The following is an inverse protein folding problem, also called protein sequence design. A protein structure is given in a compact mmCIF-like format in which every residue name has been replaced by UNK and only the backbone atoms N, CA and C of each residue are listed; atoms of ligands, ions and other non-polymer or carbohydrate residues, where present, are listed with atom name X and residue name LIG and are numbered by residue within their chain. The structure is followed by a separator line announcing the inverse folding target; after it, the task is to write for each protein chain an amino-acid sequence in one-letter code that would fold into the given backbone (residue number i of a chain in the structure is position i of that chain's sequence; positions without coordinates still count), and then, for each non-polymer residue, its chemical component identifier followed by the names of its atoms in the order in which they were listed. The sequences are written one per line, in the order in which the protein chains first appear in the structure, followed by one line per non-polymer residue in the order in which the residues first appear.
data_IF_278561121874
#
_entry.id   IF_278561121874
#
_cell.length_a   1.000
_cell.length_b   1.000
_cell.length_c   1.000
_cell.angle_alpha   90.00
_cell.angle_beta   90.00
_cell.angle_gamma   90.00
#
_symmetry.space_group_name_H-M   'P 1'
#
loop_
_entity.id
_entity.type
_entity.pdbx_description
1 polymer ?
#
# COMPACT_ATOMS: atom_id res chain seq x y z
N UNK A 1 51.07 41.63 48.63
CA UNK A 1 50.86 42.18 46.88
C UNK A 1 51.48 41.41 46.30
N UNK A 2 50.94 40.82 45.27
CA UNK A 2 51.32 40.18 43.99
C UNK A 2 50.14 38.75 43.69
N UNK A 3 49.05 39.66 42.38
CA UNK A 3 48.33 39.04 42.13
C UNK A 3 48.24 38.17 41.28
N UNK A 4 48.56 36.77 41.09
CA UNK A 4 48.63 35.67 40.07
C UNK A 4 47.24 35.55 39.41
N UNK A 5 47.46 36.56 37.83
CA UNK A 5 46.01 35.89 36.97
C UNK A 5 46.47 35.15 36.06
N UNK A 6 45.75 34.47 35.44
CA UNK A 6 45.55 32.90 34.92
C UNK A 6 45.32 33.65 33.40
N UNK A 7 46.50 33.37 32.83
CA UNK A 7 46.58 33.58 31.00
C UNK A 7 45.65 32.28 30.32
N UNK A 8 44.82 33.19 29.82
CA UNK A 8 43.40 32.04 29.31
C UNK A 8 44.35 31.85 27.93
N UNK A 9 44.53 30.39 27.62
CA UNK A 9 44.88 29.69 26.67
C UNK A 9 43.93 29.95 25.36
N UNK A 10 43.40 30.56 24.13
CA UNK A 10 42.46 30.37 23.30
C UNK A 10 43.30 29.38 21.98
N UNK A 11 42.45 27.75 22.67
CA UNK A 11 42.60 26.76 21.71
C UNK A 11 41.68 26.99 20.38
N UNK A 12 42.24 27.37 19.21
CA UNK A 12 41.36 27.33 17.69
C UNK A 12 41.43 26.09 17.72
N UNK A 13 40.57 25.20 17.93
CA UNK A 13 40.10 24.13 17.37
C UNK A 13 39.12 24.38 15.72
N UNK A 14 40.30 24.48 14.51
CA UNK A 14 39.49 24.58 13.72
C UNK A 14 38.49 23.00 13.38
N UNK A 15 37.60 23.18 13.76
CA UNK A 15 36.50 22.33 13.32
C UNK A 15 36.26 22.15 11.72
N UNK A 16 36.98 21.36 11.32
CA UNK A 16 36.61 20.68 10.33
C UNK A 16 35.00 20.78 10.27
N UNK A 17 34.27 21.49 9.09
CA UNK A 17 32.96 21.74 9.22
C UNK A 17 33.00 20.15 8.70
N UNK A 18 31.52 19.56 9.18
CA UNK A 18 31.21 17.98 8.15
C UNK A 18 31.43 18.26 7.17
N UNK A 19 31.93 17.34 6.20
CA UNK A 19 31.39 17.31 4.47
C UNK A 19 30.24 17.43 4.67
N UNK A 20 29.13 18.22 4.05
CA UNK A 20 27.91 17.91 4.07
C UNK A 20 27.44 16.76 3.06
N UNK A 21 27.04 15.97 4.12
CA UNK A 21 26.16 14.44 3.23
C UNK A 21 25.77 15.04 2.33
N UNK A 22 25.73 14.96 0.86
CA UNK A 22 25.44 14.72 0.00
C UNK A 22 23.73 14.13 0.68
N UNK A 23 22.75 15.09 0.55
CA UNK A 23 21.75 14.79 0.19
C UNK A 23 21.04 13.99 -0.68
N UNK A 24 20.70 12.43 -0.18
CA UNK A 24 20.29 11.50 -0.65
C UNK A 24 19.40 12.11 -2.61
N UNK A 25 19.05 11.67 -3.53
CA UNK A 25 18.52 12.14 -4.92
C UNK A 25 16.71 12.07 -4.14
N UNK A 26 16.65 12.86 -3.72
CA UNK A 26 15.12 13.56 -3.06
C UNK A 26 14.50 13.10 -4.56
N UNK A 27 13.21 12.76 -4.88
CA UNK A 27 12.44 12.88 -6.20
C UNK A 27 11.21 12.70 -6.10
N UNK A 28 10.01 13.41 -6.80
CA UNK A 28 9.15 13.04 -6.76
C UNK A 28 8.24 12.84 -8.37
N UNK A 29 7.52 12.11 -8.38
CA UNK A 29 6.70 11.98 -9.83
C UNK A 29 5.34 13.19 -9.84
N UNK A 30 5.30 13.53 -10.84
CA UNK A 30 4.08 14.70 -10.58
C UNK A 30 3.39 14.43 -11.49
N UNK A 31 1.93 14.71 -12.45
CA UNK A 31 1.30 14.35 -13.08
C UNK A 31 1.06 15.87 -13.70
N UNK A 32 1.44 16.03 -14.61
CA UNK A 32 1.03 17.79 -15.09
C UNK A 32 2.20 18.41 -14.39
N UNK A 33 3.38 18.91 -14.34
CA UNK A 33 4.41 19.35 -13.47
C UNK A 33 4.73 20.84 -13.81
N UNK A 34 4.11 20.78 -14.96
CA UNK A 34 4.21 22.28 -15.62
C UNK A 34 2.58 23.36 -15.79
N UNK A 35 1.98 23.94 -14.95
CA UNK A 35 0.89 24.16 -15.04
C UNK A 35 0.85 25.57 -16.28
N UNK A 36 1.15 24.84 -17.32
CA UNK A 36 1.05 26.18 -18.65
C UNK A 36 -0.19 25.46 -19.76
N UNK A 37 -0.80 26.58 -20.04
CA UNK A 37 -1.96 26.20 -21.32
C UNK A 37 -1.35 25.27 -22.39
N UNK A 38 -1.55 24.06 -22.31
CA UNK A 38 -1.06 23.53 -23.45
C UNK A 38 -0.62 22.04 -22.98
N UNK A 39 -0.62 22.19 -21.54
CA UNK A 39 0.04 20.26 -21.00
C UNK A 39 -0.69 19.38 -21.85
N UNK A 40 -0.42 18.46 -21.90
CA UNK A 40 -1.08 17.38 -22.38
C UNK A 40 -1.74 16.21 -21.06
N UNK A 41 -2.41 15.93 -21.00
CA UNK A 41 -3.01 15.25 -19.90
C UNK A 41 -2.12 13.75 -19.25
N UNK A 42 -1.31 13.26 -20.25
CA UNK A 42 -0.71 12.29 -20.32
C UNK A 42 0.74 12.52 -19.67
N UNK A 43 1.50 13.97 -19.54
CA UNK A 43 2.12 14.45 -19.23
C UNK A 43 2.76 14.16 -17.50
N UNK A 44 3.75 13.60 -17.60
CA UNK A 44 4.30 13.42 -16.07
C UNK A 44 5.99 13.69 -16.01
N UNK A 45 6.48 14.31 -14.66
CA UNK A 45 7.37 15.05 -14.30
C UNK A 45 8.33 13.87 -13.04
N UNK A 46 9.38 13.40 -13.58
CA UNK A 46 10.16 13.30 -12.33
C UNK A 46 11.22 14.37 -11.86
N UNK A 47 10.78 14.67 -10.60
CA UNK A 47 11.57 15.43 -10.86
C UNK A 47 12.36 15.41 -9.22
N UNK A 48 13.23 16.10 -9.01
CA UNK A 48 14.38 16.17 -7.84
C UNK A 48 15.25 16.55 -7.88
N UNK A 49 16.33 16.29 -6.51
CA UNK A 49 17.87 16.80 -6.85
C UNK A 49 18.75 15.73 -6.66
N UNK A 50 19.31 15.46 -8.27
CA UNK A 50 20.71 15.19 -9.06
C UNK A 50 21.67 15.57 -7.57
N UNK A 51 22.38 14.38 -7.37
CA UNK A 51 24.02 14.57 -6.49
C UNK A 51 24.90 14.92 -7.22
N UNK A 52 24.61 15.32 -8.52
CA UNK A 52 25.88 16.15 -9.53
C UNK A 52 25.42 16.88 -10.45
N UNK A 53 26.13 17.47 -11.07
CA UNK A 53 25.82 18.56 -12.29
C UNK A 53 25.79 17.05 -14.01
N UNK A 54 25.49 16.21 -13.25
CA UNK A 54 25.24 15.36 -14.43
C UNK A 54 23.85 14.81 -14.75
N UNK A 55 23.06 15.72 -14.69
CA UNK A 55 21.68 15.71 -14.51
C UNK A 55 21.28 14.27 -15.45
N UNK A 56 20.90 13.51 -15.15
CA UNK A 56 20.44 11.95 -15.75
C UNK A 56 19.22 13.01 -17.07
N UNK A 57 19.47 11.71 -17.83
CA UNK A 57 18.30 11.79 -19.15
C UNK A 57 17.70 10.52 -19.18
N UNK A 58 16.35 10.95 -19.96
CA UNK A 58 15.59 9.59 -19.89
C UNK A 58 15.86 8.86 -21.36
N UNK A 59 16.69 7.54 -21.07
CA UNK A 59 16.70 6.62 -22.28
C UNK A 59 15.94 6.05 -22.59
N UNK A 60 15.01 5.38 -22.12
CA UNK A 60 13.54 4.93 -22.57
C UNK A 60 12.36 4.97 -21.40
N UNK A 61 11.01 5.25 -21.66
CA UNK A 61 10.19 4.70 -21.16
C UNK A 61 9.08 3.56 -21.66
N UNK A 62 9.11 2.60 -20.28
CA UNK A 62 8.38 0.83 -21.76
C UNK A 62 7.85 0.84 -20.66
N UNK A 63 6.78 -0.26 -21.03
CA UNK A 63 5.64 -0.72 -20.22
C UNK A 63 6.24 -2.01 -20.31
N UNK A 64 6.83 -2.77 -18.96
CA UNK A 64 7.55 -3.89 -18.24
C UNK A 64 5.75 -4.88 -18.62
N UNK A 65 5.94 -6.05 -18.73
CA UNK A 65 5.00 -6.94 -19.01
C UNK A 65 3.83 -7.15 -17.81
N UNK A 66 2.55 -7.08 -19.06
CA UNK A 66 1.39 -6.96 -18.45
C UNK A 66 1.47 -8.28 -17.32
N UNK A 67 1.73 -8.60 -15.88
CA UNK A 67 1.52 -9.69 -15.05
C UNK A 67 -0.40 -8.77 -14.67
N UNK A 68 -0.58 -9.86 -15.38
CA UNK A 68 -2.22 -9.99 -14.94
C UNK A 68 -3.23 -8.96 -14.12
N UNK A 69 -3.14 -8.35 -14.85
CA UNK A 69 -4.00 -6.79 -14.83
C UNK A 69 -3.34 -5.37 -14.15
N UNK A 70 -1.96 -5.63 -13.77
CA UNK A 70 -1.24 -4.80 -13.70
C UNK A 70 -0.42 -3.65 -14.70
N UNK A 71 -0.31 -2.30 -15.07
CA UNK A 71 0.20 -1.81 -15.31
C UNK A 71 1.65 -1.27 -14.58
N UNK A 72 3.09 -1.80 -15.71
CA UNK A 72 3.84 -1.62 -14.84
C UNK A 72 4.63 -0.73 -15.94
N UNK A 73 4.98 0.56 -15.42
CA UNK A 73 6.04 1.18 -16.28
C UNK A 73 7.15 1.45 -15.68
N UNK A 74 8.75 1.30 -16.17
CA UNK A 74 9.81 1.04 -16.49
C UNK A 74 9.92 2.23 -17.24
N UNK A 75 10.99 3.50 -16.84
CA UNK A 75 11.53 4.79 -16.57
C UNK A 75 13.19 4.44 -16.40
N UNK A 76 13.65 4.20 -17.36
CA UNK A 76 15.44 4.14 -17.60
C UNK A 76 15.72 5.35 -17.96
N UNK A 77 16.85 5.71 -16.65
CA UNK A 77 17.57 7.13 -17.10
C UNK A 77 18.56 6.50 -17.08
N UNK A 78 19.70 7.87 -17.89
CA UNK A 78 21.17 7.28 -17.88
C UNK A 78 22.13 8.90 -17.84
N UNK A 79 23.25 8.93 -16.88
CA UNK A 79 23.99 10.21 -16.67
C UNK A 79 24.60 10.67 -18.02
N UNK A 80 24.74 11.71 -18.52
CA UNK A 80 25.83 11.83 -19.75
C UNK A 80 27.19 11.69 -19.13
N UNK A 81 28.21 11.50 -19.94
CA UNK A 81 29.48 11.16 -19.55
C UNK A 81 30.58 12.08 -18.75
N UNK A 82 31.44 11.99 -18.49
CA UNK A 82 31.96 12.84 -17.71
C UNK A 82 33.31 13.84 -18.37
N UNK A 83 33.42 14.60 -17.82
CA UNK A 83 33.47 15.13 -16.05
C UNK A 83 32.69 15.74 -15.56
N UNK A 84 31.83 15.23 -14.33
CA UNK A 84 30.64 15.88 -12.99
C UNK A 84 31.32 17.02 -12.57
N UNK A 85 30.81 17.92 -12.35
CA UNK A 85 30.88 18.65 -10.31
C UNK A 85 30.72 17.94 -9.73
N UNK A 86 30.52 17.93 -8.86
CA UNK A 86 30.10 17.06 -7.73
C UNK A 86 29.39 18.21 -6.87
N UNK A 87 28.90 19.22 -7.65
CA UNK A 87 27.41 20.15 -7.38
C UNK A 87 26.06 19.66 -7.26
N UNK A 88 24.89 19.08 -6.45
CA UNK A 88 23.86 19.10 -6.39
C UNK A 88 23.32 19.56 -7.33
N UNK A 89 22.38 18.72 -8.37
CA UNK A 89 21.72 19.79 -9.88
C UNK A 89 20.27 19.36 -9.34
N UNK A 90 19.35 20.59 -9.75
CA UNK A 90 17.87 20.29 -9.59
C UNK A 90 17.67 19.49 -10.61
N UNK A 91 16.71 18.78 -11.21
CA UNK A 91 15.99 18.16 -12.53
C UNK A 91 14.68 17.80 -12.51
N UNK A 92 14.41 17.71 -13.76
CA UNK A 92 12.79 17.89 -13.89
C UNK A 92 12.87 16.95 -15.62
N UNK A 93 12.75 15.83 -15.24
CA UNK A 93 12.42 14.59 -16.30
C UNK A 93 10.87 14.79 -17.08
N UNK A 94 10.85 15.47 -18.27
CA UNK A 94 9.13 14.64 -18.92
C UNK A 94 9.24 13.89 -19.47
N UNK A 95 8.19 13.35 -19.40
CA UNK A 95 8.25 11.77 -20.42
C UNK A 95 6.61 11.15 -20.11
N UNK A 96 6.02 10.50 -21.46
CA UNK A 96 4.48 10.08 -21.53
C UNK A 96 4.20 9.10 -21.21
N UNK A 97 3.03 9.10 -20.07
CA UNK A 97 2.86 7.71 -19.91
C UNK A 97 1.59 7.46 -21.07
N UNK A 98 1.63 5.94 -20.97
CA UNK A 98 0.51 5.47 -21.91
C UNK A 98 -1.20 6.04 -21.10
N UNK A 99 -1.96 6.72 -22.35
CA UNK A 99 -2.53 7.40 -22.27
C UNK A 99 -4.15 6.24 -21.14
N UNK A 100 -4.15 5.03 -21.39
CA UNK A 100 -4.64 4.04 -20.81
C UNK A 100 -3.80 3.47 -19.48
N UNK A 101 -3.17 4.08 -18.69
CA UNK A 101 -2.52 3.85 -17.55
C UNK A 101 -4.16 3.02 -16.81
N UNK A 102 -4.00 1.76 -16.17
CA UNK A 102 -5.51 1.61 -15.48
C UNK A 102 -5.13 1.90 -14.38
N UNK A 103 -6.65 1.60 -13.91
CA UNK A 103 -6.90 2.55 -12.63
C UNK A 103 -5.66 2.03 -11.33
N UNK A 104 -4.78 1.12 -11.07
CA UNK A 104 -3.63 1.63 -11.08
C UNK A 104 -2.09 1.09 -11.93
N UNK A 105 -1.35 2.12 -11.77
CA UNK A 105 -0.15 1.27 -12.43
C UNK A 105 0.93 1.34 -11.09
N UNK A 106 1.96 0.58 -11.41
CA UNK A 106 3.47 0.79 -10.92
C UNK A 106 4.37 1.48 -11.53
N UNK A 107 5.13 2.38 -11.32
CA UNK A 107 6.10 3.28 -11.53
C UNK A 107 7.25 2.92 -10.70
N UNK A 108 8.79 2.49 -11.80
CA UNK A 108 10.05 1.83 -11.35
C UNK A 108 10.82 2.87 -12.15
N UNK A 109 11.79 3.54 -11.91
CA UNK A 109 12.92 4.38 -12.02
C UNK A 109 14.38 3.46 -11.66
N UNK A 110 14.84 3.36 -12.87
CA UNK A 110 15.64 2.49 -13.06
C UNK A 110 17.29 4.00 -13.63
N UNK A 111 18.28 3.66 -12.96
CA UNK A 111 19.03 4.67 -13.50
C UNK A 111 20.52 3.41 -14.58
N UNK A 112 21.49 4.30 -14.84
CA UNK A 112 22.47 2.96 -15.44
C UNK A 112 23.63 4.65 -15.28
N UNK A 113 24.87 4.34 -15.06
CA UNK A 113 26.14 5.13 -14.78
C UNK A 113 27.28 5.29 -15.81
N UNK A 114 26.56 3.82 -17.32
CA UNK A 114 27.59 3.61 -18.13
C UNK A 114 26.57 2.36 -18.90
N UNK A 115 26.48 2.60 -20.40
CA UNK A 115 25.83 2.06 -21.27
C UNK A 115 26.14 0.53 -21.25
N UNK A 116 27.09 0.07 -20.70
CA UNK A 116 27.71 -1.60 -20.47
C UNK A 116 27.34 -1.80 -19.20
N UNK A 117 26.82 -1.33 -18.13
CA UNK A 117 26.39 -1.66 -16.76
C UNK A 117 24.85 -1.64 -16.37
N UNK A 118 24.77 -2.51 -15.40
CA UNK A 118 23.68 -3.13 -14.88
C UNK A 118 22.75 -2.08 -13.90
N UNK A 119 21.43 -2.07 -14.87
CA UNK A 119 20.45 -0.62 -14.66
C UNK A 119 19.88 -0.90 -13.08
N UNK A 120 20.42 0.04 -12.19
CA UNK A 120 19.85 0.06 -10.63
C UNK A 120 18.36 0.73 -10.23
N UNK A 121 17.73 -0.39 -9.33
CA UNK A 121 16.63 0.49 -8.74
C UNK A 121 16.58 2.20 -7.94
N UNK A 122 16.04 3.32 -8.32
CA UNK A 122 16.29 4.38 -7.60
C UNK A 122 15.01 5.35 -6.90
N UNK A 123 14.08 4.53 -7.65
CA UNK A 123 12.61 5.31 -7.16
C UNK A 123 11.58 3.59 -7.57
N UNK A 124 10.09 3.59 -6.56
CA UNK A 124 9.13 3.63 -7.25
C UNK A 124 8.06 4.04 -6.12
N UNK A 125 6.89 3.87 -7.53
CA UNK A 125 6.01 4.37 -6.82
C UNK A 125 4.21 3.88 -7.43
N UNK A 126 3.30 3.96 -6.35
CA UNK A 126 1.82 3.40 -6.92
C UNK A 126 1.30 4.76 -7.55
N UNK A 127 0.93 4.42 -8.99
CA UNK A 127 0.34 5.92 -9.23
C UNK A 127 -1.66 5.17 -9.48
N UNK A 128 -2.33 5.82 -9.12
CA UNK A 128 -3.64 5.82 -8.88
C UNK A 128 -3.94 7.01 -10.74
N UNK A 129 -4.67 6.23 -11.61
CA UNK A 129 -5.87 6.99 -12.40
C UNK A 129 -7.01 7.32 -11.48
N UNK A 130 -7.40 8.58 -11.85
CA UNK A 130 -8.34 9.46 -11.53
C UNK A 130 -10.01 8.56 -11.72
N UNK A 131 -9.65 7.57 -12.90
CA UNK A 131 -10.56 7.22 -13.74
C UNK A 131 -11.10 5.31 -12.81
N UNK A 132 -11.86 5.08 -12.36
CA UNK A 132 -12.48 3.30 -11.89
C UNK A 132 -11.37 2.83 -10.56
N UNK A 133 -11.37 3.77 -9.51
CA UNK A 133 -10.81 3.16 -8.14
C UNK A 133 -11.85 3.06 -7.31
N UNK A 134 -12.82 2.19 -7.33
CA UNK A 134 -14.01 1.67 -6.32
C UNK A 134 -13.37 2.25 -5.45
N UNK A 135 -14.84 2.98 -4.44
CA UNK A 135 -14.35 3.51 -2.57
C UNK A 135 -13.70 2.00 -2.06
N UNK A 136 -12.97 1.62 -2.29
CA UNK A 136 -12.03 0.55 -1.42
C UNK A 136 -11.85 1.37 0.20
N UNK A 137 -12.72 0.73 0.97
CA UNK A 137 -12.20 1.14 2.35
C UNK A 137 -11.84 -0.30 2.86
N UNK A 138 -10.46 -0.42 3.23
CA UNK A 138 -9.69 -1.55 3.82
C UNK A 138 -10.70 -1.30 5.48
N UNK A 139 -10.24 -3.05 6.13
CA UNK A 139 -10.86 -3.11 7.06
C UNK A 139 -9.67 -2.96 8.00
N UNK A 140 -9.85 -2.58 9.23
CA UNK A 140 -9.01 -1.83 10.37
C UNK A 140 -8.77 -3.34 10.83
N UNK A 141 -7.14 -3.81 11.57
CA UNK A 141 -6.70 -4.44 12.44
C UNK A 141 -5.61 -5.12 11.71
N UNK A 142 -5.41 -6.71 11.90
CA UNK A 142 -4.31 -7.28 11.39
C UNK A 142 -4.20 -7.63 9.85
N UNK A 143 -2.94 -7.38 9.53
CA UNK A 143 -3.00 -8.11 7.94
C UNK A 143 -2.16 -9.27 7.99
N UNK A 144 -1.83 -10.41 7.15
CA UNK A 144 -0.43 -10.70 7.11
C UNK A 144 -0.64 -11.69 5.98
N UNK A 145 1.14 -12.37 5.32
CA UNK A 145 0.91 -12.37 4.05
C UNK A 145 -0.16 -13.72 4.02
N UNK A 146 -0.50 -13.45 2.65
CA UNK A 146 -1.61 -14.73 2.29
C UNK A 146 -1.06 -16.05 1.93
N UNK A 147 -1.68 -16.81 2.53
CA UNK A 147 -0.97 -18.24 2.56
C UNK A 147 -0.41 -18.65 1.27
N UNK A 148 -0.03 -19.51 1.04
CA UNK A 148 0.58 -19.90 -0.53
C UNK A 148 0.04 -18.95 -1.67
N UNK A 149 0.83 -17.43 -1.18
CA UNK A 149 0.97 -16.33 -2.44
C UNK A 149 2.47 -17.06 -2.99
N UNK A 150 2.27 -16.95 -4.31
CA UNK A 150 3.81 -17.34 -5.09
C UNK A 150 5.16 -16.48 -4.70
N UNK A 151 4.77 -15.12 -3.65
CA UNK A 151 6.13 -14.74 -2.95
C UNK A 151 5.91 -15.71 -1.19
N UNK A 152 6.48 -16.64 -1.32
CA UNK A 152 6.81 -16.74 -0.26
C UNK A 152 7.73 -15.96 0.80
N UNK A 153 6.71 -15.53 1.47
CA UNK A 153 6.89 -13.97 2.15
C UNK A 153 7.63 -14.90 3.82
N UNK A 154 7.41 -15.86 4.22
CA UNK A 154 7.19 -16.10 5.17
C UNK A 154 6.36 -16.08 6.54
N UNK A 155 6.11 -16.78 7.46
CA UNK A 155 5.88 -15.74 8.84
C UNK A 155 7.24 -14.77 9.32
N UNK A 156 6.39 -13.50 9.36
CA UNK A 156 7.55 -12.28 9.97
C UNK A 156 7.30 -11.15 9.57
N UNK A 157 6.79 -10.74 8.39
CA UNK A 157 6.26 -9.37 8.28
C UNK A 157 4.53 -8.72 8.05
N UNK A 158 4.06 -8.39 9.39
CA UNK A 158 2.62 -8.39 8.94
C UNK A 158 2.86 -6.44 8.36
N UNK A 159 1.30 -6.11 8.84
CA UNK A 159 0.83 -4.83 9.07
C UNK A 159 -0.10 -5.01 10.30
N UNK A 160 -0.79 -3.73 11.17
CA UNK A 160 -1.55 -3.09 11.57
C UNK A 160 -1.72 -2.24 10.97
N UNK A 161 -2.98 -2.16 10.48
CA UNK A 161 -3.79 -1.04 9.09
C UNK A 161 -5.15 -0.70 10.24
N UNK A 162 -5.34 0.69 10.03
CA UNK A 162 -6.03 1.26 10.49
C UNK A 162 -6.68 2.48 9.42
N UNK A 163 -8.09 2.72 9.19
CA UNK A 163 -8.69 3.28 8.26
C UNK A 163 -9.85 4.41 8.88
N UNK A 164 -9.47 5.15 8.96
CA UNK A 164 -10.46 6.81 9.03
C UNK A 164 -10.60 7.90 8.58
N UNK A 165 -11.31 8.18 7.58
CA UNK A 165 -11.87 9.68 6.84
C UNK A 165 -11.05 10.18 5.80
N UNK A 166 -10.44 8.58 5.46
CA UNK A 166 -9.71 8.83 4.28
C UNK A 166 -8.27 9.01 4.50
N UNK A 167 -7.41 9.16 5.69
CA UNK A 167 -6.73 8.67 6.44
C UNK A 167 -6.18 7.28 6.52
N UNK A 168 -5.35 6.66 6.21
CA UNK A 168 -4.21 5.43 6.66
C UNK A 168 -3.01 5.44 7.70
N UNK A 169 -3.60 4.96 8.60
CA UNK A 169 -2.54 4.36 9.22
C UNK A 169 -1.77 2.88 9.11
N UNK A 170 -1.08 2.45 9.46
CA UNK A 170 -0.23 1.68 9.40
C UNK A 170 0.66 1.31 10.66
N UNK A 171 1.20 0.26 11.05
CA UNK A 171 2.08 -0.22 11.66
C UNK A 171 2.94 -1.49 10.89
N UNK A 172 4.04 -1.27 10.36
CA UNK A 172 4.59 -2.62 9.89
C UNK A 172 5.67 -3.20 10.58
N UNK A 173 5.34 -4.55 11.40
CA UNK A 173 5.82 -5.60 12.05
C UNK A 173 6.64 -6.46 11.27
N UNK A 174 8.38 -5.89 11.37
CA UNK A 174 9.13 -7.01 10.79
C UNK A 174 10.65 -6.90 11.41
N UNK A 175 11.34 -6.99 10.51
CA UNK A 175 13.09 -7.50 11.32
C UNK A 175 13.84 -6.58 10.88
N UNK A 176 14.68 -5.91 11.48
CA UNK A 176 15.97 -5.04 10.99
C UNK A 176 16.86 -6.28 10.53
N UNK A 177 18.06 -5.58 9.64
CA UNK A 177 19.10 -6.13 9.33
C UNK A 177 20.13 -7.27 10.58
N UNK A 178 19.79 -6.96 11.61
CA UNK A 178 20.06 -7.98 12.26
C UNK A 178 19.52 -8.88 13.06
N UNK A 179 18.00 -8.97 12.35
CA UNK A 179 17.27 -10.09 12.50
C UNK A 179 16.35 -9.55 13.92
N UNK A 180 16.52 -8.17 14.40
CA UNK A 180 15.59 -8.02 15.53
C UNK A 180 14.52 -7.46 14.64
N UNK A 181 13.28 -7.91 16.34
CA UNK A 181 11.96 -7.10 15.67
C UNK A 181 12.08 -6.11 15.83
N UNK A 182 11.23 -5.05 14.84
CA UNK A 182 11.03 -3.37 14.68
C UNK A 182 9.73 -3.19 13.81
N UNK A 183 8.70 -2.44 14.66
CA UNK A 183 7.85 -1.09 14.93
C UNK A 183 8.13 0.08 13.79
N UNK A 184 7.45 -0.26 12.51
CA UNK A 184 7.77 1.22 11.38
C UNK A 184 6.33 1.76 11.56
N UNK A 185 5.74 2.77 11.72
CA UNK A 185 4.79 4.00 11.84
C UNK A 185 4.82 4.59 10.61
N UNK A 186 3.72 4.27 9.12
CA UNK A 186 3.48 5.29 8.71
C UNK A 186 2.37 5.62 8.12
N UNK A 187 1.91 6.91 7.80
CA UNK A 187 0.56 7.63 7.97
C UNK A 187 0.54 8.39 6.77
N UNK A 188 -0.58 8.05 6.04
CA UNK A 188 -0.54 8.94 4.77
C UNK A 188 -2.24 8.77 4.38
N UNK A 189 -2.45 9.88 3.55
CA UNK A 189 -4.31 9.70 2.87
C UNK A 189 -4.14 8.46 1.87
N UNK A 190 -5.28 8.01 1.68
CA UNK A 190 -5.61 7.06 0.90
C UNK A 190 -5.92 7.40 -0.51
N UNK A 191 -6.19 7.39 -1.67
CA UNK A 191 -6.54 7.59 -2.93
C UNK A 191 -7.03 6.65 -3.72
N UNK A 192 -8.40 6.30 -4.01
CA UNK A 192 -8.85 5.31 -4.69
C UNK A 192 -7.98 3.78 -4.21
N UNK A 193 -8.23 3.74 -3.07
CA UNK A 193 -7.17 2.40 -2.67
C UNK A 193 -5.96 2.41 -2.43
N UNK A 194 -5.16 3.27 -2.66
CA UNK A 194 -3.80 3.29 -3.19
C UNK A 194 -3.04 3.93 -1.80
N UNK A 195 -1.96 4.03 -1.02
CA UNK A 195 -1.32 4.86 -0.30
C UNK A 195 0.19 4.41 -0.79
N UNK A 196 0.85 5.60 -0.51
CA UNK A 196 2.49 5.66 -0.44
C UNK A 196 3.12 6.55 0.69
N UNK A 197 3.65 6.09 1.25
CA UNK A 197 4.23 6.61 2.57
C UNK A 197 5.51 6.26 3.08
N UNK A 198 6.93 7.21 3.26
CA UNK A 198 7.35 7.04 4.56
C UNK A 198 7.06 6.42 5.62
N UNK A 199 7.97 5.53 6.11
CA UNK A 199 8.13 5.05 7.30
C UNK A 199 8.93 5.49 8.55
N UNK A 200 8.42 5.62 9.78
CA UNK A 200 8.98 6.14 10.81
C UNK A 200 9.55 5.29 11.82
N UNK A 201 10.48 5.67 12.41
CA UNK A 201 10.76 4.18 13.66
C UNK A 201 11.24 5.19 14.95
N UNK A 202 10.32 4.55 15.67
CA UNK A 202 10.62 5.06 16.86
C UNK A 202 12.05 4.70 18.08
N UNK A 203 12.86 5.31 18.61
CA UNK A 203 13.35 4.19 19.77
C UNK A 203 13.82 5.71 20.71
N UNK A 204 14.90 5.00 21.80
CA UNK A 204 15.15 5.38 23.00
C UNK A 204 13.88 6.33 23.97
N UNK A 205 12.57 5.35 23.42
CA UNK A 205 11.76 5.97 24.65
C UNK A 205 11.72 5.12 25.53
N UNK A 206 10.52 5.96 26.35
CA UNK A 206 10.70 5.44 28.21
C UNK A 206 10.01 3.27 27.82
N UNK A 207 9.66 2.69 28.31
CA UNK A 207 9.39 1.86 29.20
C UNK A 207 7.87 1.86 30.03
N UNK A 208 6.79 0.94 29.78
CA UNK A 208 5.87 0.77 29.77
C UNK A 208 5.09 1.21 31.78
N UNK A 209 6.91 1.36 32.40
CA UNK A 209 6.57 1.51 33.70
C UNK A 209 7.69 2.42 34.34
N UNK A 210 8.62 2.48 33.14
CA UNK A 210 10.56 3.44 33.59
C UNK A 210 9.85 5.07 33.60
N UNK A 211 11.03 5.78 33.95
CA UNK A 211 10.61 7.23 33.67
C UNK A 211 10.63 7.62 32.53
N UNK A 212 10.21 8.61 32.31
CA UNK A 212 9.30 9.36 31.33
C UNK A 212 10.68 9.56 30.45
N UNK A 213 10.81 9.03 29.07
CA UNK A 213 12.11 9.46 28.17
C UNK A 213 11.47 9.77 27.20
N UNK A 214 11.85 10.79 26.12
CA UNK A 214 11.22 11.31 25.04
C UNK A 214 11.75 10.30 23.96
N UNK A 215 10.88 10.28 23.18
CA UNK A 215 11.45 8.97 21.80
C UNK A 215 12.13 9.95 21.02
N UNK A 216 13.17 8.79 20.44
CA UNK A 216 13.63 9.35 19.48
C UNK A 216 13.25 8.68 17.61
N UNK A 217 12.79 10.07 16.74
CA UNK A 217 12.21 9.42 15.65
C UNK A 217 13.81 9.40 14.80
N UNK A 218 13.79 7.94 14.48
CA UNK A 218 14.54 7.46 13.38
C UNK A 218 13.64 7.90 12.13
N UNK A 219 13.60 8.70 10.96
CA UNK A 219 13.33 8.23 9.50
C UNK A 219 13.80 7.65 8.98
N UNK A 220 13.58 6.10 9.23
CA UNK A 220 13.66 4.68 8.62
C UNK A 220 13.48 4.93 7.36
N UNK A 221 14.89 5.10 6.75
CA UNK A 221 15.24 5.11 5.06
C UNK A 221 13.95 3.73 4.49
N UNK A 222 13.02 3.75 4.82
CA UNK A 222 12.04 2.81 4.24
C UNK A 222 11.00 3.12 3.76
N UNK A 223 9.84 3.06 2.79
CA UNK A 223 8.96 3.25 2.08
C UNK A 223 8.12 2.14 2.07
N UNK A 224 6.61 2.50 2.64
CA UNK A 224 5.50 1.09 1.91
C UNK A 224 4.76 2.10 0.60
N UNK A 225 4.30 0.87 0.00
CA UNK A 225 3.25 1.38 -1.31
C UNK A 225 1.99 0.21 -0.85
N UNK A 226 0.84 0.90 -0.72
CA UNK A 226 0.43 -0.12 -0.40
C UNK A 226 -1.26 -0.16 -1.87
N UNK A 227 -1.80 -1.15 -2.00
CA UNK A 227 -2.48 -1.62 -3.23
C UNK A 227 -3.62 -2.13 -2.89
N UNK A 228 -4.82 -1.51 -1.64
CA UNK A 228 -6.18 -2.41 -1.71
C UNK A 228 -6.83 -3.05 -2.66
N UNK A 229 -6.93 -4.26 -2.75
CA UNK A 229 -7.95 -4.97 -4.00
C UNK A 229 -9.26 -5.44 -3.73
N UNK A 230 -9.57 -5.43 -2.00
CA UNK A 230 -10.85 -5.44 -1.24
C UNK A 230 -10.44 -5.06 -0.16
N UNK A 231 -11.69 -4.68 0.79
CA UNK A 231 -11.56 -4.49 2.35
C UNK A 231 -10.56 -5.49 3.30
N UNK A 232 -10.40 -6.35 2.24
CA UNK A 232 -9.54 -7.98 2.96
C UNK A 232 -8.76 -8.53 2.68
N UNK A 233 -8.20 -7.34 1.03
CA UNK A 233 -6.59 -7.95 0.30
C UNK A 233 -5.98 -7.19 0.04
N UNK A 234 -4.63 -7.07 -0.12
CA UNK A 234 -4.19 -5.75 -0.99
C UNK A 234 -2.90 -6.50 -1.27
N UNK A 235 -2.14 -5.75 -1.76
CA UNK A 235 -0.57 -5.56 -2.44
C UNK A 235 -0.30 -4.56 -1.78
N UNK A 236 1.18 -5.26 -0.93
CA UNK A 236 1.65 -4.28 -0.83
C UNK A 236 3.47 -4.35 -1.27
N UNK A 237 4.21 -3.07 -1.07
CA UNK A 237 5.51 -3.31 -1.78
C UNK A 237 6.14 -2.56 -0.51
N UNK A 238 7.27 -3.18 0.17
CA UNK A 238 8.23 -3.05 0.89
C UNK A 238 9.37 -2.04 0.83
N UNK A 239 9.62 -1.40 0.29
CA UNK A 239 10.94 0.05 0.13
C UNK A 239 11.90 -0.19 1.01
N UNK A 240 13.22 -0.57 0.90
CA UNK A 240 14.12 -0.51 1.82
C UNK A 240 15.84 0.15 0.97
N UNK A 241 15.99 1.86 1.19
CA UNK A 241 16.97 2.11 1.02
C UNK A 241 18.21 1.97 1.49
N UNK A 242 19.24 1.62 0.55
CA UNK A 242 20.56 1.12 0.96
C UNK A 242 21.51 1.95 0.23
N UNK A 243 22.97 2.68 0.51
CA UNK A 243 23.96 3.43 0.19
C UNK A 243 23.19 4.99 0.29
N UNK A 244 24.17 5.74 -0.07
CA UNK A 244 24.39 6.86 0.01
C UNK A 244 24.06 7.83 -1.26
N UNK A 245 23.99 8.95 -1.39
CA UNK A 245 24.30 10.17 -2.96
C UNK A 245 24.25 9.36 -3.98
N UNK A 246 25.30 9.40 -5.03
CA UNK A 246 24.94 8.36 -6.40
C UNK A 246 24.64 7.07 -6.37
N UNK A 247 25.24 6.39 -5.32
CA UNK A 247 24.78 4.99 -5.20
C UNK A 247 23.43 4.36 -4.41
N UNK A 248 23.26 5.14 -4.37
CA UNK A 248 21.81 4.99 -3.66
C UNK A 248 21.11 3.43 -4.12
N UNK A 249 20.39 3.11 -3.70
CA UNK A 249 19.43 1.82 -4.35
C UNK A 249 18.37 1.91 -3.43
N UNK A 250 17.01 1.02 -3.87
CA UNK A 250 16.45 0.47 -3.70
C UNK A 250 16.24 -0.80 -3.77
N UNK A 251 15.66 -1.26 -2.88
CA UNK A 251 15.12 -3.04 -2.57
C UNK A 251 13.74 -2.96 -2.66
N UNK A 252 12.86 -3.81 -3.45
CA UNK A 252 11.66 -3.59 -2.92
C UNK A 252 11.15 -5.28 -3.03
N UNK A 253 10.25 -5.35 -1.59
CA UNK A 253 9.76 -6.93 -1.37
C UNK A 253 8.87 -6.68 -1.48
N UNK A 254 7.55 -7.60 -2.71
CA UNK A 254 6.58 -7.29 -2.85
C UNK A 254 5.51 -8.75 -2.05
N UNK A 255 4.64 -8.29 -1.45
CA UNK A 255 4.02 -8.62 -0.84
C UNK A 255 2.59 -8.62 -0.66
N UNK A 256 1.87 -10.49 -1.06
CA UNK A 256 0.26 -10.37 -1.00
C UNK A 256 -0.06 -10.47 0.34
N UNK A 257 -1.23 -9.72 0.60
CA UNK A 257 -1.88 -9.62 2.36
C UNK A 257 -3.12 -9.86 2.12
N UNK A 258 -3.24 -10.22 3.34
CA UNK A 258 -4.67 -10.69 3.92
C UNK A 258 -5.19 -10.18 4.85
N UNK A 259 -6.72 -9.90 4.91
CA UNK A 259 -6.83 -9.67 6.62
C UNK A 259 -6.77 -10.52 7.36
N UNK A 260 -5.80 -10.65 8.12
CA UNK A 260 -5.50 -11.68 9.32
C UNK A 260 -6.83 -12.02 10.38
N UNK A 261 -7.75 -12.98 10.89
CA UNK A 261 -8.48 -12.99 12.04
C UNK A 261 -7.53 -14.27 13.03
N UNK A 262 -7.36 -13.98 14.28
CA UNK A 262 -7.20 -14.31 14.93
C UNK A 262 -7.41 -15.25 16.03
N UNK A 263 -8.80 -15.90 15.33
CA UNK A 263 -10.11 -17.24 16.00
C UNK A 263 -10.15 -17.42 15.15
N UNK A 264 -9.79 -18.69 14.47
CA UNK A 264 -10.80 -19.64 13.94
C UNK A 264 -11.73 -20.81 14.35
N UNK A 265 -12.30 -21.32 13.35
CA UNK A 265 -12.49 -21.20 11.72
C UNK A 265 -13.13 -19.78 11.55
N UNK A 266 -12.18 -18.88 10.99
CA UNK A 266 -12.15 -17.75 10.00
C UNK A 266 -13.89 -17.78 8.99
N UNK A 267 -13.70 -18.37 8.16
CA UNK A 267 -14.75 -18.74 7.37
C UNK A 267 -16.50 -18.95 7.76
N UNK A 268 -16.66 -19.61 8.96
CA UNK A 268 -17.90 -19.78 9.87
C UNK A 268 -17.85 -18.67 10.42
N UNK A 269 -17.07 -18.23 11.12
CA UNK A 269 -17.23 -16.61 11.66
C UNK A 269 -17.75 -15.58 10.88
N UNK A 270 -17.08 -15.68 9.71
CA UNK A 270 -17.26 -14.24 9.05
C UNK A 270 -18.87 -14.07 8.38
N UNK A 271 -19.08 -15.11 8.11
CA UNK A 271 -20.19 -15.69 7.12
C UNK A 271 -21.36 -15.91 7.67
N UNK A 272 -21.38 -17.02 9.11
CA UNK A 272 -22.79 -16.97 10.00
C UNK A 272 -23.37 -16.29 10.44
N UNK A 273 -24.36 -15.65 10.95
CA UNK A 273 -24.93 -15.08 11.13
C UNK A 273 -26.28 -14.60 10.58
N UNK A 274 -26.81 -13.32 11.19
CA UNK A 274 -28.14 -12.53 10.53
C UNK A 274 -27.12 -11.70 9.88
N UNK A 275 -27.44 -11.08 8.79
CA UNK A 275 -27.47 -10.06 7.92
C UNK A 275 -28.59 -8.98 7.12
N UNK A 276 -28.23 -7.69 7.18
CA UNK A 276 -29.46 -6.79 6.88
C UNK A 276 -28.35 -5.85 5.43
N UNK A 277 -29.14 -6.32 4.24
CA UNK A 277 -28.90 -5.90 3.26
C UNK A 277 -29.46 -4.72 2.88
N UNK A 278 -28.45 -3.35 2.42
CA UNK A 278 -29.07 -2.53 2.33
C UNK A 278 -28.66 -2.01 0.91
N UNK A 279 -29.15 -1.43 -0.03
CA UNK A 279 -28.17 -0.73 -1.55
C UNK A 279 -27.83 0.78 -0.71
N UNK A 280 -26.57 0.91 -1.38
CA UNK A 280 -25.80 1.99 -1.54
C UNK A 280 -26.74 3.29 -2.11
N UNK A 281 -26.37 2.83 -3.34
CA UNK A 281 -26.85 3.98 -4.47
C UNK A 281 -28.22 4.15 -4.61
N UNK A 282 -29.07 3.96 -3.58
CA UNK A 282 -30.45 4.31 -3.79
C UNK A 282 -31.17 4.37 -3.08
N UNK A 283 -31.68 5.98 -2.17
CA UNK A 283 -31.62 6.34 -0.79
C UNK A 283 -33.23 5.71 -0.83
N UNK A 284 -34.07 5.95 -1.86
CA UNK A 284 -35.48 5.56 -1.78
C UNK A 284 -35.56 4.18 -1.69
N UNK A 285 -34.97 3.61 -1.36
CA UNK A 285 -34.77 1.69 -1.07
C UNK A 285 -34.27 1.37 -0.03
N UNK A 286 -33.79 2.79 1.28
CA UNK A 286 -33.09 2.43 2.51
C UNK A 286 -34.24 1.97 2.82
N UNK A 287 -35.71 1.74 2.13
CA UNK A 287 -37.00 1.27 3.26
C UNK A 287 -37.25 -0.36 2.72
N UNK A 288 -36.36 -0.64 2.01
CA UNK A 288 -36.04 -2.09 1.44
C UNK A 288 -35.34 -2.92 2.17
N UNK A 289 -34.85 -2.68 3.26
CA UNK A 289 -33.19 -3.76 4.03
C UNK A 289 -34.27 -4.88 4.05
N UNK A 290 -33.37 -5.76 3.58
CA UNK A 290 -33.53 -7.34 3.45
C UNK A 290 -32.97 -7.73 4.64
N UNK A 291 -33.49 -9.02 5.42
CA UNK A 291 -32.59 -9.63 6.07
C UNK A 291 -32.64 -10.98 5.52
N UNK A 292 -31.18 -11.62 5.85
CA UNK A 292 -30.92 -12.98 6.17
C UNK A 292 -30.05 -13.38 7.28
N UNK A 293 -30.19 -14.95 6.93
CA UNK A 293 -29.56 -15.86 8.17
C UNK A 293 -29.07 -16.24 7.78
N UNK A 294 -27.32 -16.31 7.68
CA UNK A 294 -26.69 -17.91 7.31
C UNK A 294 -26.28 -18.86 8.58
N UNK A 295 -27.16 -19.95 8.42
CA UNK A 295 -27.08 -20.94 9.73
C UNK A 295 -26.12 -21.59 9.84
N UNK A 296 -25.27 -22.48 8.65
CA UNK A 296 -24.19 -23.17 8.73
C UNK A 296 -23.54 -22.42 7.27
N UNK A 297 -22.48 -23.18 7.28
CA UNK A 297 -21.27 -23.53 5.76
C UNK A 297 -21.05 -25.06 5.94
N UNK A 298 -20.92 -25.51 4.32
CA UNK A 298 -20.05 -26.87 3.67
C UNK A 298 -19.37 -25.95 2.88
N UNK A 299 -18.33 -27.18 2.88
CA UNK A 299 -16.94 -26.79 2.13
C UNK A 299 -16.35 -28.19 1.40
N UNK A 300 -16.27 -27.64 0.19
CA UNK A 300 -16.32 -28.66 -0.82
C UNK A 300 -15.32 -28.25 -1.85
N UNK A 301 -14.25 -28.49 -1.79
CA UNK A 301 -12.79 -28.05 -2.51
C UNK A 301 -12.60 -26.26 -2.40
N UNK A 302 -12.91 -26.10 -3.44
CA UNK A 302 -12.59 -24.54 -3.57
C UNK A 302 -14.06 -23.93 -3.48
N UNK A 303 -15.38 -24.32 -3.53
CA UNK A 303 -16.87 -24.10 -3.12
C UNK A 303 -17.29 -24.15 -1.61
N UNK A 304 -17.56 -23.01 -1.46
CA UNK A 304 -18.07 -22.76 0.08
C UNK A 304 -19.98 -22.85 0.16
N UNK A 305 -20.53 -23.80 -0.20
CA UNK A 305 -22.01 -23.68 -0.21
C UNK A 305 -22.65 -22.89 1.59
N UNK A 306 -23.24 -21.91 1.09
CA UNK A 306 -24.04 -21.42 2.20
C UNK A 306 -25.99 -21.91 2.40
N UNK A 307 -26.14 -22.55 3.95
CA UNK A 307 -27.29 -22.73 4.58
C UNK A 307 -27.44 -21.63 5.05
N UNK A 308 -28.71 -21.42 4.41
CA UNK A 308 -30.05 -20.09 5.22
C UNK A 308 -30.91 -20.89 6.09
N UNK A 309 -31.18 -19.66 7.20
CA UNK A 309 -32.65 -19.92 8.03
C UNK A 309 -33.85 -20.34 6.83
N UNK A 310 -33.96 -19.42 5.85
CA UNK A 310 -35.25 -18.90 5.12
C UNK A 310 -35.11 -20.01 3.85
N UNK A 311 -36.38 -21.01 3.93
CA UNK A 311 -36.42 -21.16 3.17
C UNK A 311 -36.29 -20.67 0.91
N UNK A 312 -36.06 -21.74 0.31
CA UNK A 312 -35.48 -20.69 -0.97
C UNK A 312 -34.35 -20.03 -1.10
N UNK A 313 -34.09 -19.28 -0.04
CA UNK A 313 -32.52 -18.83 0.28
C UNK A 313 -31.36 -19.53 -0.58
N UNK A 314 -30.33 -19.28 -1.10
CA UNK A 314 -29.45 -20.18 -1.97
C UNK A 314 -28.41 -19.13 -1.54
N UNK A 315 -27.13 -19.53 -1.56
CA UNK A 315 -25.45 -19.05 -1.67
C UNK A 315 -24.46 -19.80 -2.16
N UNK A 316 -23.67 -19.40 -2.43
CA UNK A 316 -21.81 -19.96 -2.47
C UNK A 316 -20.67 -19.10 -3.18
N UNK A 317 -19.86 -19.34 -2.02
CA UNK A 317 -18.92 -18.70 -2.32
C UNK A 317 -17.24 -19.80 -2.89
N UNK A 318 -16.64 -18.52 -3.35
CA UNK A 318 -15.40 -19.16 -3.74
C UNK A 318 -14.23 -19.00 -2.86
N UNK A 319 -13.43 -19.79 -2.55
CA UNK A 319 -12.34 -19.75 -2.22
C UNK A 319 -10.98 -19.95 -2.81
N UNK A 320 -10.03 -19.21 -2.14
CA UNK A 320 -8.39 -19.54 -2.84
C UNK A 320 -8.40 -21.16 -2.86
N UNK A 321 -7.75 -21.73 -3.54
CA UNK A 321 -7.29 -23.00 -3.36
C UNK A 321 -6.10 -23.56 -2.55
N UNK A 322 -6.36 -24.14 -1.24
CA UNK A 322 -5.33 -24.41 0.01
C UNK A 322 -5.30 -23.06 1.10
N UNK A 323 -6.46 -21.86 0.86
CA UNK A 323 -6.65 -20.96 1.46
C UNK A 323 -7.50 -21.14 2.34
N UNK A 324 -8.30 -21.86 3.13
CA UNK A 324 -9.75 -21.83 3.69
C UNK A 324 -9.82 -20.64 4.65
N UNK A 325 -8.76 -20.88 5.13
CA UNK A 325 -8.55 -19.38 6.32
C UNK A 325 -8.90 -18.16 6.12
N UNK A 326 -8.75 -18.08 4.34
CA UNK A 326 -8.83 -16.59 3.91
C UNK A 326 -10.19 -16.27 3.72
N UNK A 327 -10.18 -15.12 3.83
CA UNK A 327 -11.75 -14.55 3.22
C UNK A 327 -12.48 -15.17 1.96
N UNK A 328 -13.24 -15.47 1.54
CA UNK A 328 -13.96 -15.47 0.15
C UNK A 328 -13.42 -14.75 -0.89
N UNK A 329 -13.57 -15.20 -2.08
CA UNK A 329 -13.00 -14.32 -3.51
C UNK A 329 -14.26 -13.07 -3.27
N UNK A 330 -15.12 -14.33 -3.38
CA UNK A 330 -17.06 -13.68 -4.21
C UNK A 330 -17.47 -14.65 -3.96
N UNK A 331 -18.92 -14.13 -3.36
CA UNK A 331 -20.01 -15.11 -2.66
C UNK A 331 -20.97 -14.26 -3.44
N UNK A 332 -21.74 -15.86 -4.07
CA UNK A 332 -23.39 -15.52 -4.95
C UNK A 332 -23.82 -15.59 -4.29
N UNK A 333 -25.29 -14.47 -3.53
CA UNK A 333 -26.31 -15.05 -2.84
C UNK A 333 -27.46 -14.92 -3.64
N UNK A 334 -28.90 -15.84 -3.39
CA UNK A 334 -30.00 -15.67 -4.08
C UNK A 334 -30.99 -15.39 -2.49
N UNK A 335 -31.34 -14.68 -2.16
CA UNK A 335 -32.41 -14.10 -1.48
C UNK A 335 -33.89 -14.33 -2.07
N UNK A 336 -35.00 -15.12 -1.77
CA UNK A 336 -36.03 -14.96 -2.03
C UNK A 336 -36.95 -13.99 -1.64
N UNK A 337 -37.94 -13.15 -2.24
CA UNK A 337 -38.75 -11.65 -1.90
C UNK A 337 -40.21 -12.62 -2.33
N UNK A 338 -40.83 -11.85 -1.78
CA UNK A 338 -42.41 -11.78 -1.94
C UNK A 338 -42.27 -11.16 -3.61
N UNK A 339 -41.58 -10.78 -4.40
CA UNK A 339 -41.60 -9.89 -5.54
C UNK A 339 -40.77 -10.94 -6.32
N UNK A 340 -40.33 -11.91 -5.88
CA UNK A 340 -39.29 -13.10 -6.64
C UNK A 340 -37.50 -13.29 -6.12
N UNK A 341 -37.12 -13.58 -7.10
CA UNK A 341 -35.73 -14.32 -6.14
C UNK A 341 -34.99 -13.10 -6.50
N UNK A 342 -33.91 -12.37 -5.74
CA UNK A 342 -33.15 -11.71 -6.31
C UNK A 342 -31.56 -12.17 -6.12
N UNK A 343 -30.59 -11.54 -7.20
CA UNK A 343 -29.02 -11.94 -6.77
C UNK A 343 -28.30 -11.21 -6.78
N UNK A 344 -27.43 -11.21 -5.76
CA UNK A 344 -26.47 -10.31 -4.91
C UNK A 344 -24.92 -11.41 -5.68
N UNK A 345 -24.11 -10.32 -5.48
CA UNK A 345 -22.56 -10.57 -5.80
C UNK A 345 -22.00 -10.12 -4.71
N UNK A 346 -21.26 -10.83 -3.93
CA UNK A 346 -20.13 -10.03 -3.02
C UNK A 346 -19.00 -10.33 -3.42
N UNK A 347 -17.71 -9.47 -3.50
CA UNK A 347 -16.23 -9.46 -3.44
C UNK A 347 -15.96 -8.67 -2.68
N UNK A 348 -16.31 -8.24 -1.57
CA UNK A 348 -15.55 -7.60 -0.38
C UNK A 348 -16.04 -8.03 0.77
N UNK A 349 -15.23 -8.40 2.17
CA UNK A 349 -15.31 -9.37 2.99
C UNK A 349 -14.77 -8.63 4.04
N UNK A 350 -15.58 -8.29 5.01
CA UNK A 350 -14.96 -7.98 6.58
C UNK A 350 -15.94 -8.50 7.40
N UNK A 351 -15.23 -8.52 9.02
CA UNK A 351 -15.84 -9.29 10.18
C UNK A 351 -17.76 -8.62 10.31
N UNK A 352 -17.81 -8.04 9.70
CA UNK A 352 -19.13 -7.38 9.82
C UNK A 352 -19.87 -6.63 8.87
N UNK A 353 -19.08 -6.72 7.54
CA UNK A 353 -19.58 -5.98 6.71
C UNK A 353 -19.05 -6.86 5.04
N UNK A 354 -20.10 -7.87 4.07
CA UNK A 354 -20.06 -7.38 2.83
C UNK A 354 -20.62 -6.35 2.02
N UNK A 355 -19.33 -6.30 1.12
CA UNK A 355 -19.68 -5.66 -0.46
C UNK A 355 -19.47 -6.16 -1.66
N UNK A 356 -21.00 -5.67 -2.58
CA UNK A 356 -20.94 -6.09 -3.90
C UNK A 356 -21.91 -5.52 -4.82
N UNK A 357 -22.32 -5.92 -5.23
CA UNK A 357 -23.49 -5.41 -6.55
C UNK A 357 -24.92 -6.34 -6.49
N UNK A 358 -25.66 -5.99 -6.89
CA UNK A 358 -26.85 -6.89 -7.16
C UNK A 358 -27.14 -7.21 -9.26
N UNK A 359 -27.59 -7.91 -9.09
CA UNK A 359 -28.19 -8.31 -10.28
C UNK A 359 -28.39 -6.98 -11.33
N UNK A 360 -28.56 -6.21 -11.48
CA UNK A 360 -28.35 -4.58 -12.14
C UNK A 360 -27.25 -3.75 -12.09
N UNK A 361 -26.36 -4.21 -11.23
CA UNK A 361 -24.72 -3.87 -10.84
C UNK A 361 -24.96 -2.60 -9.96
N UNK A 362 -26.00 -2.49 -9.39
CA UNK A 362 -26.22 -1.14 -8.22
C UNK A 362 -25.44 -2.40 -6.97
N UNK A 363 -24.69 -1.10 -6.56
CA UNK A 363 -24.08 -1.01 -5.22
C UNK A 363 -24.92 -1.49 -4.08
N UNK A 364 -24.14 -2.42 -3.04
CA UNK A 364 -25.22 -3.18 -1.80
C UNK A 364 -23.83 -3.43 -0.83
N UNK A 365 -24.61 -3.28 0.36
CA UNK A 365 -23.77 -3.60 1.34
C UNK A 365 -24.51 -4.62 2.37
N UNK A 366 -24.14 -5.79 2.80
CA UNK A 366 -24.88 -6.45 3.86
C UNK A 366 -23.49 -6.10 4.93
N UNK A 367 -24.36 -5.79 6.08
CA UNK A 367 -24.18 -5.25 7.68
C UNK A 367 -25.12 -6.64 8.37
N UNK A 368 -24.01 -7.29 8.99
CA UNK A 368 -24.10 -8.39 9.95
C UNK A 368 -24.70 -7.86 11.42
N UNK A 369 -25.79 -7.98 11.34
CA UNK A 369 -26.69 -7.39 12.64
C UNK A 369 -26.18 -9.00 13.80
N UNK A 370 -25.51 -7.59 15.17
CA UNK A 370 -25.42 -8.66 15.92
C UNK A 370 -25.77 -10.13 16.22
N UNK A 371 -24.77 -11.35 16.54
CA UNK A 371 -25.07 -12.17 17.16
C UNK A 371 -25.23 -12.38 18.42
N UNK A 372 -26.90 -12.36 18.75
CA UNK A 372 -27.29 -12.29 19.77
C UNK A 372 -28.03 -13.38 19.42
#
# INVERSE_FOLDING_TARGET
MKKLYPTLTIVFLFGMLPCQFLEAVEWSLTKNPIPQAGVRPDEYGLRGVWANSCIPEIVSVRPANQDAGNHITQVLTRSPQTPCNPRPSPFLLLFRLPENLAASSEFYWFHQDDPAQVARLLGFKLLSSSRDLADIRPASGWWWPEPGSAQDSGPGTGLTVDYQDGLLTLITETFNTDGQPEWLLGTAPMKGGITNTELIKFTHGQTLTGDYRPPLIDNSRNAIHVRFLSASRAQVWLESREGDGLDRTISLRKLMMVRYFMDPPILERLLHGRWLLAPEDRPDYARQAQQFRIVSIAIDELLVSLNFADAGNTGTCRVFPGKLDSPPQQCEIQINTDTGVEKYTFNSFSIDRMRGHDQFGARITAFKINPN
#
